data_IF_450086926344
#
_entry.id   IF_450086926344
#
_cell.length_a   1.000
_cell.length_b   1.000
_cell.length_c   1.000
_cell.angle_alpha   90.00
_cell.angle_beta   90.00
_cell.angle_gamma   90.00
#
_symmetry.space_group_name_H-M   'P 1'
#
loop_
_entity.id
_entity.type
_entity.pdbx_description
1 polymer ?
#
# COMPACT_ATOMS: atom_id res chain seq x y z
N UNK A 1 23.11 -24.51 4.71
CA UNK A 1 21.47 -24.76 4.20
C UNK A 1 21.56 -22.71 3.45
N UNK A 2 21.70 -23.11 2.31
CA UNK A 2 21.48 -20.73 1.80
C UNK A 2 20.57 -20.35 2.64
N UNK A 3 21.26 -19.27 3.29
CA UNK A 3 20.34 -18.55 3.75
C UNK A 3 19.87 -17.27 2.08
N UNK A 4 18.52 -17.89 1.73
CA UNK A 4 18.15 -17.37 0.89
C UNK A 4 17.26 -15.81 1.02
N UNK A 5 17.79 -15.30 1.62
CA UNK A 5 17.18 -13.91 1.83
C UNK A 5 17.67 -12.75 0.83
N UNK A 6 16.74 -11.87 0.04
CA UNK A 6 16.59 -11.42 -1.13
C UNK A 6 16.51 -9.82 -0.87
N UNK A 7 17.61 -9.15 -0.49
CA UNK A 7 17.68 -7.95 -0.98
C UNK A 7 18.47 -7.67 -2.14
N UNK A 8 18.03 -6.25 -2.28
CA UNK A 8 18.63 -5.42 -3.38
C UNK A 8 18.67 -4.42 -3.60
N UNK A 9 19.88 -3.68 -4.26
CA UNK A 9 20.32 -1.87 -3.75
C UNK A 9 19.59 -1.20 -3.91
N UNK A 10 18.84 -0.24 -2.96
CA UNK A 10 17.87 0.52 -2.90
C UNK A 10 18.63 1.91 -3.85
N UNK A 11 19.78 2.10 -4.29
CA UNK A 11 20.45 3.29 -5.24
C UNK A 11 19.86 3.30 -6.84
N UNK A 12 19.21 3.79 -7.21
CA UNK A 12 19.05 4.34 -8.67
C UNK A 12 19.73 3.91 -9.64
N UNK A 13 20.54 4.02 -9.63
CA UNK A 13 21.94 3.84 -10.69
C UNK A 13 22.11 2.19 -10.38
N UNK A 14 21.76 1.57 -9.87
CA UNK A 14 22.24 -0.10 -9.36
C UNK A 14 21.49 -0.85 -9.47
N UNK A 15 20.02 -0.07 -10.50
CA UNK A 15 18.71 -0.90 -10.87
C UNK A 15 18.45 -1.99 -10.55
N UNK A 16 18.15 -1.64 -8.15
CA UNK A 16 17.63 -2.98 -7.68
C UNK A 16 18.97 -4.22 -8.25
N UNK A 17 20.54 -3.83 -8.58
CA UNK A 17 20.76 -5.23 -8.19
C UNK A 17 20.90 -5.67 -7.01
N UNK A 18 21.02 -7.79 -7.25
CA UNK A 18 20.93 -8.42 -6.06
C UNK A 18 22.38 -8.16 -4.85
N UNK A 19 21.96 -8.43 -3.35
CA UNK A 19 23.00 -7.62 -2.89
C UNK A 19 23.76 -9.26 -2.41
N UNK A 20 25.05 -9.21 -1.99
CA UNK A 20 25.98 -10.47 -1.25
C UNK A 20 25.90 -10.45 0.14
N UNK A 21 25.62 -11.42 0.92
CA UNK A 21 25.62 -11.67 2.37
C UNK A 21 26.93 -11.62 2.29
N UNK A 22 27.77 -11.12 3.31
CA UNK A 22 29.34 -11.21 3.96
C UNK A 22 28.82 -10.94 5.81
N UNK A 23 29.85 -11.00 6.10
CA UNK A 23 29.47 -11.43 7.40
C UNK A 23 29.79 -9.62 8.12
N UNK A 24 30.32 -8.40 7.55
CA UNK A 24 30.06 -7.10 7.95
C UNK A 24 28.90 -6.65 7.77
N UNK A 25 28.02 -7.19 7.06
CA UNK A 25 26.96 -6.53 5.77
C UNK A 25 26.43 -6.99 4.50
N UNK A 26 25.60 -6.18 3.87
CA UNK A 26 25.39 -6.60 2.47
C UNK A 26 26.39 -5.49 1.74
N UNK A 27 26.65 -6.42 0.50
CA UNK A 27 27.38 -5.45 -0.53
C UNK A 27 26.88 -5.72 -1.84
N UNK A 28 26.81 -4.63 -2.70
CA UNK A 28 26.56 -4.42 -4.17
C UNK A 28 27.52 -4.51 -4.81
N UNK A 29 27.52 -5.20 -5.96
CA UNK A 29 28.56 -5.48 -7.11
C UNK A 29 28.78 -3.97 -7.94
N UNK A 30 27.75 -2.94 -7.09
CA UNK A 30 28.23 -1.28 -7.93
C UNK A 30 29.25 -0.35 -7.37
N UNK A 31 29.37 -1.16 -5.51
CA UNK A 31 30.42 -0.55 -4.94
C UNK A 31 29.65 0.02 -3.52
N UNK A 32 28.46 -0.45 -3.40
CA UNK A 32 27.40 -0.04 -1.91
C UNK A 32 27.62 -0.82 -0.87
N UNK A 33 27.79 -0.24 0.22
CA UNK A 33 27.58 -1.33 1.16
C UNK A 33 26.90 -0.91 2.18
N UNK A 34 26.17 -1.66 2.85
CA UNK A 34 25.02 -1.79 4.17
C UNK A 34 25.80 -2.52 5.28
N UNK A 35 25.81 -2.14 6.78
CA UNK A 35 26.29 -2.97 7.50
C UNK A 35 25.23 -2.91 8.54
N UNK A 36 25.07 -4.68 8.89
CA UNK A 36 24.45 -4.96 9.68
C UNK A 36 24.26 -4.26 10.85
N UNK A 37 23.04 -4.06 11.76
CA UNK A 37 22.70 -3.76 13.03
C UNK A 37 23.48 -4.34 14.16
N UNK A 38 24.20 -3.74 14.84
CA UNK A 38 25.03 -4.42 15.78
C UNK A 38 24.76 -5.91 16.84
N UNK A 39 25.65 -6.74 16.54
CA UNK A 39 25.30 -8.52 17.28
C UNK A 39 23.94 -9.01 16.45
N UNK A 40 23.41 -8.25 15.39
CA UNK A 40 22.41 -9.41 14.73
C UNK A 40 22.89 -9.48 13.12
N UNK A 41 22.08 -9.94 12.34
CA UNK A 41 21.87 -9.96 11.15
C UNK A 41 21.26 -8.80 9.93
N UNK A 42 20.46 -7.84 10.73
CA UNK A 42 19.51 -7.62 10.16
C UNK A 42 20.56 -6.01 9.51
N UNK A 43 20.03 -5.61 8.05
CA UNK A 43 20.92 -3.92 7.53
C UNK A 43 20.29 -3.49 7.61
N UNK A 44 21.23 -2.25 7.21
CA UNK A 44 20.71 -1.05 7.32
C UNK A 44 21.24 -0.48 6.46
N UNK A 45 19.86 -0.29 5.94
CA UNK A 45 19.74 0.42 4.63
C UNK A 45 19.41 2.21 4.60
N UNK A 46 18.51 2.54 5.75
CA UNK A 46 18.33 3.83 6.13
C UNK A 46 18.11 3.35 7.35
N UNK A 47 18.13 4.31 8.25
CA UNK A 47 17.77 4.57 9.79
C UNK A 47 17.39 5.95 10.47
N UNK A 48 16.60 6.18 10.87
CA UNK A 48 17.09 7.58 11.54
C UNK A 48 17.82 7.50 12.39
N UNK A 49 17.73 9.88 12.66
CA UNK A 49 19.41 9.64 13.46
C UNK A 49 18.57 9.78 14.60
N UNK A 50 19.34 8.68 15.41
CA UNK A 50 19.56 8.71 17.27
C UNK A 50 18.66 9.96 17.59
N UNK A 51 17.65 9.84 18.51
CA UNK A 51 17.00 10.66 19.09
C UNK A 51 15.93 12.04 18.11
N UNK A 52 15.90 11.51 17.01
CA UNK A 52 15.26 12.12 15.63
C UNK A 52 13.85 12.37 16.27
N UNK A 53 13.22 11.67 16.88
CA UNK A 53 11.74 11.67 17.38
C UNK A 53 11.52 10.72 18.63
N UNK A 54 10.17 10.50 19.01
CA UNK A 54 9.95 9.36 20.38
C UNK A 54 10.22 8.18 19.53
N UNK A 55 10.12 7.93 18.42
CA UNK A 55 10.74 6.05 18.13
C UNK A 55 11.97 6.02 17.96
N UNK A 56 13.22 6.79 17.99
CA UNK A 56 14.69 7.13 18.17
C UNK A 56 15.24 6.75 19.31
N UNK A 57 14.44 6.82 20.12
CA UNK A 57 15.11 6.55 21.46
C UNK A 57 15.04 5.43 22.28
N UNK A 58 16.26 5.11 23.43
CA UNK A 58 16.55 3.68 23.81
C UNK A 58 15.41 3.40 24.41
N UNK A 59 14.02 4.14 24.98
CA UNK A 59 12.74 4.12 25.66
C UNK A 59 11.69 3.70 24.84
N UNK A 60 12.22 4.20 23.67
CA UNK A 60 10.59 4.18 22.60
C UNK A 60 10.07 3.12 22.55
N UNK A 61 10.14 1.48 23.00
CA UNK A 61 9.62 0.55 22.94
C UNK A 61 8.36 0.44 24.06
N UNK A 62 9.41 1.13 25.37
CA UNK A 62 8.54 1.38 26.60
C UNK A 62 6.84 1.83 26.54
N UNK A 63 7.70 3.51 25.79
CA UNK A 63 6.62 4.55 25.32
C UNK A 63 5.65 4.05 24.89
N UNK A 64 5.94 3.83 23.42
CA UNK A 64 5.03 3.30 23.03
C UNK A 64 3.73 2.02 23.11
N UNK A 65 4.43 1.29 24.04
CA UNK A 65 3.59 -0.21 24.27
C UNK A 65 2.64 0.68 25.29
N UNK A 66 2.81 1.50 26.17
CA UNK A 66 2.36 2.17 27.42
C UNK A 66 0.93 3.26 27.16
N UNK A 67 1.52 4.02 25.26
CA UNK A 67 0.47 4.50 24.87
C UNK A 67 -0.53 4.05 24.11
N UNK A 68 0.13 2.37 23.32
CA UNK A 68 -0.70 1.58 22.93
C UNK A 68 -2.01 1.15 23.82
N UNK A 69 -1.71 0.71 25.37
CA UNK A 69 -2.16 0.42 26.26
C UNK A 69 -3.78 1.53 26.64
N UNK A 70 -3.37 2.35 26.57
CA UNK A 70 -4.19 3.64 27.03
C UNK A 70 -5.17 3.95 25.39
N UNK A 71 -4.40 4.00 24.33
CA UNK A 71 -5.60 3.39 23.11
C UNK A 71 -6.33 2.43 23.18
N UNK A 72 -6.26 1.54 23.21
CA UNK A 72 -7.45 -0.04 23.55
C UNK A 72 -8.13 -0.09 24.87
N UNK A 73 -7.54 0.86 25.71
CA UNK A 73 -8.81 0.90 26.88
C UNK A 73 -9.36 1.47 26.48
N UNK A 74 -9.41 2.88 25.81
CA UNK A 74 -10.37 3.80 25.31
C UNK A 74 -11.26 3.74 24.44
N UNK A 75 -11.04 2.89 23.69
CA UNK A 75 -12.18 2.07 22.56
C UNK A 75 -12.63 0.89 22.94
N UNK A 76 -12.35 -0.01 24.82
CA UNK A 76 -12.86 -0.94 25.29
C UNK A 76 -12.25 -2.11 24.23
N UNK A 77 -11.20 -2.18 23.39
CA UNK A 77 -11.30 -3.11 22.85
C UNK A 77 -9.36 -3.78 22.95
N UNK A 78 -9.52 -5.08 22.73
CA UNK A 78 -8.01 -6.27 22.64
C UNK A 78 -7.28 -5.84 21.83
N UNK A 79 -6.18 -5.56 22.22
CA UNK A 79 -4.73 -5.00 20.97
C UNK A 79 -4.61 -6.57 20.29
N UNK A 80 -4.65 -7.98 20.57
CA UNK A 80 -4.48 -8.94 20.30
C UNK A 80 -5.57 -9.25 19.31
N UNK A 81 -6.86 -9.21 19.93
CA UNK A 81 -8.10 -9.32 18.48
C UNK A 81 -8.06 -8.15 17.40
N UNK A 82 -7.87 -6.99 17.93
CA UNK A 82 -7.56 -6.36 16.30
C UNK A 82 -6.52 -6.35 15.67
N UNK A 83 -5.33 -6.59 15.75
CA UNK A 83 -4.38 -7.45 15.08
C UNK A 83 -4.15 -8.91 14.41
N UNK A 84 -5.39 -9.53 14.69
CA UNK A 84 -5.59 -11.38 15.13
C UNK A 84 -7.01 -10.68 13.39
N UNK A 85 -7.44 -10.03 13.72
CA UNK A 85 -8.75 -9.35 12.53
C UNK A 85 -8.28 -8.84 11.73
N UNK A 86 -7.10 -8.09 11.74
CA UNK A 86 -6.78 -7.73 10.57
C UNK A 86 -5.40 -8.41 9.65
N UNK A 87 -4.75 -9.26 10.36
CA UNK A 87 -3.77 -10.21 9.70
C UNK A 87 -4.85 -10.84 9.35
N UNK A 88 -5.88 -11.93 9.84
CA UNK A 88 -6.96 -12.68 8.88
C UNK A 88 -7.76 -11.79 7.52
N UNK A 89 -7.03 -10.70 7.05
CA UNK A 89 -7.57 -10.50 6.27
C UNK A 89 -7.19 -10.26 4.83
N UNK A 90 -5.49 -11.05 4.93
CA UNK A 90 -4.86 -10.91 4.24
C UNK A 90 -4.84 -12.07 3.33
N UNK A 91 -5.85 -13.03 3.59
CA UNK A 91 -6.26 -14.69 3.59
C UNK A 91 -4.66 -15.18 3.30
N UNK A 92 -3.34 -15.65 4.42
CA UNK A 92 -2.41 -15.87 3.71
C UNK A 92 -2.49 -17.28 3.97
N UNK A 93 -1.34 -17.82 2.73
CA UNK A 93 -1.23 -19.10 2.75
C UNK A 93 -0.06 -19.61 3.06
N UNK A 94 0.51 -20.95 4.06
CA UNK A 94 1.23 -21.89 4.05
C UNK A 94 2.58 -21.90 3.09
N UNK A 95 3.58 -21.30 3.53
CA UNK A 95 4.68 -21.19 2.65
C UNK A 95 4.84 -19.67 1.60
N UNK A 96 4.10 -18.56 2.06
CA UNK A 96 4.01 -17.15 1.62
C UNK A 96 4.74 -16.62 1.94
N UNK A 97 5.48 -15.44 1.30
CA UNK A 97 6.83 -14.26 2.17
C UNK A 97 5.61 -13.02 1.72
N UNK A 98 6.02 -12.52 2.88
CA UNK A 98 4.79 -11.19 3.29
C UNK A 98 6.10 -9.92 3.72
N UNK A 99 5.19 -8.89 3.36
CA UNK A 99 6.36 -7.88 4.06
C UNK A 99 5.42 -6.86 5.09
N UNK A 100 6.21 -6.74 6.06
CA UNK A 100 5.92 -5.71 7.25
C UNK A 100 6.62 -4.42 6.93
N UNK A 101 5.65 -3.44 6.59
CA UNK A 101 6.44 -1.69 6.79
C UNK A 101 5.79 -1.20 7.92
N UNK A 102 6.44 -0.78 8.59
CA UNK A 102 6.54 -0.10 9.87
C UNK A 102 6.79 -0.89 11.26
N UNK A 103 6.78 -2.16 10.92
CA UNK A 103 7.01 -3.30 12.15
C UNK A 103 7.11 -2.72 13.70
N UNK A 104 7.80 -1.58 13.52
CA UNK A 104 8.00 -0.98 15.42
C UNK A 104 8.73 -2.56 15.81
N UNK A 105 8.66 -2.37 17.06
CA UNK A 105 9.29 -3.90 17.76
C UNK A 105 8.46 -5.27 17.62
N UNK A 106 7.62 -5.64 16.25
CA UNK A 106 7.17 -6.68 15.82
C UNK A 106 6.02 -7.31 16.49
N UNK A 107 5.44 -6.05 17.11
CA UNK A 107 4.17 -6.64 17.83
C UNK A 107 2.99 -7.33 17.03
N UNK A 108 3.06 -7.46 15.28
CA UNK A 108 2.12 -8.14 14.72
C UNK A 108 2.78 -9.59 14.21
N UNK A 109 3.86 -9.53 14.19
CA UNK A 109 5.01 -11.21 14.05
C UNK A 109 4.22 -12.07 14.14
N UNK A 110 3.85 -12.33 15.82
CA UNK A 110 3.24 -13.52 15.81
C UNK A 110 1.72 -13.97 15.19
N UNK A 111 1.05 -13.03 14.82
CA UNK A 111 -0.51 -12.84 14.49
C UNK A 111 0.30 -13.38 12.88
N UNK A 112 0.82 -12.54 12.27
CA UNK A 112 1.53 -13.22 11.14
C UNK A 112 1.66 -14.79 10.37
N UNK A 113 2.99 -14.99 11.91
CA UNK A 113 2.88 -16.41 11.69
C UNK A 113 2.19 -17.63 12.24
N UNK A 114 0.98 -17.28 13.28
CA UNK A 114 -0.08 -17.60 13.15
C UNK A 114 -1.03 -18.20 11.50
N UNK A 115 -1.15 -17.05 11.11
CA UNK A 115 -1.83 -16.89 9.31
C UNK A 115 -1.27 -17.55 8.30
N UNK A 116 0.69 -18.25 8.41
CA UNK A 116 1.21 -18.45 7.82
C UNK A 116 0.94 -19.52 8.25
N UNK A 117 0.60 -20.35 9.08
CA UNK A 117 0.24 -21.60 9.78
C UNK A 117 1.77 -22.68 10.08
N UNK A 118 2.61 -21.67 10.49
CA UNK A 118 3.80 -22.41 10.85
C UNK A 118 5.00 -22.72 10.03
N UNK A 119 4.74 -22.05 8.18
CA UNK A 119 5.53 -22.28 7.27
C UNK A 119 5.34 -21.05 6.47
N UNK A 120 6.64 -20.20 6.69
CA UNK A 120 6.57 -18.69 5.35
C UNK A 120 7.83 -18.11 6.00
N UNK A 121 7.45 -16.87 5.79
CA UNK A 121 9.00 -15.82 5.75
C UNK A 121 8.22 -14.39 6.03
N UNK A 122 8.96 -13.84 6.79
CA UNK A 122 8.32 -12.53 7.15
C UNK A 122 9.13 -11.43 7.06
N UNK A 123 9.30 -10.09 6.22
CA UNK A 123 10.40 -10.07 6.55
C UNK A 123 9.67 -8.27 6.84
N UNK A 124 10.28 -8.35 8.19
CA UNK A 124 10.14 -6.85 8.81
C UNK A 124 10.61 -6.05 8.50
N UNK A 125 10.00 -4.74 8.13
CA UNK A 125 11.01 -3.35 7.95
C UNK A 125 10.79 -2.29 8.56
N UNK A 126 11.35 -1.77 8.91
CA UNK A 126 11.29 -0.09 10.42
C UNK A 126 12.15 0.87 9.67
N UNK A 127 12.36 2.26 10.01
CA UNK A 127 12.97 2.98 10.03
C UNK A 127 13.93 3.45 11.01
N UNK A 128 12.97 2.56 12.17
CA UNK A 128 13.78 2.94 13.94
C UNK A 128 14.38 1.45 13.45
N UNK A 129 16.13 1.67 13.70
CA UNK A 129 16.61 0.58 14.16
C UNK A 129 16.61 0.07 15.73
N UNK A 130 16.00 0.99 16.71
CA UNK A 130 15.86 1.11 17.91
C UNK A 130 14.37 -0.20 18.09
N UNK A 131 13.55 -0.23 17.25
CA UNK A 131 12.52 -0.68 17.63
C UNK A 131 12.54 -2.12 16.87
N UNK A 132 13.50 -1.77 16.05
CA UNK A 132 13.97 -3.87 15.30
C UNK A 132 14.75 -4.35 16.50
N UNK A 133 15.79 -3.71 17.14
CA UNK A 133 16.77 -4.39 17.95
C UNK A 133 15.46 -4.91 18.93
N UNK A 134 14.54 -4.65 19.87
CA UNK A 134 13.60 -5.35 20.73
C UNK A 134 12.77 -6.00 19.72
N UNK A 135 12.59 -6.07 18.64
CA UNK A 135 11.72 -7.12 18.19
C UNK A 135 12.41 -8.60 17.31
N UNK A 136 13.87 -7.82 17.16
CA UNK A 136 14.83 -8.82 17.17
C UNK A 136 15.51 -10.36 18.41
N UNK A 137 15.17 -9.28 19.22
CA UNK A 137 15.60 -9.41 20.60
C UNK A 137 14.17 -10.79 21.24
N UNK A 138 12.92 -10.36 20.63
CA UNK A 138 11.59 -10.86 21.19
C UNK A 138 11.16 -11.99 20.44
N UNK A 139 11.31 -12.23 19.09
CA UNK A 139 11.09 -13.14 17.93
C UNK A 139 11.68 -13.86 17.30
N UNK A 140 13.05 -13.92 17.10
CA UNK A 140 14.07 -14.38 16.13
C UNK A 140 14.21 -15.46 16.37
N UNK A 141 13.81 -16.28 18.00
CA UNK A 141 14.24 -17.25 18.01
C UNK A 141 12.79 -18.11 18.05
N UNK A 142 11.82 -17.75 18.40
CA UNK A 142 10.44 -18.73 19.04
C UNK A 142 9.67 -18.46 17.30
N UNK A 143 9.38 -17.27 16.85
CA UNK A 143 9.41 -17.82 15.32
C UNK A 143 9.29 -18.73 14.94
N UNK A 144 10.75 -18.39 14.67
CA UNK A 144 11.97 -19.57 14.12
C UNK A 144 11.71 -21.35 14.21
N UNK A 145 11.46 -21.57 15.36
CA UNK A 145 10.94 -22.66 16.56
C UNK A 145 8.90 -23.02 15.99
N UNK A 146 8.33 -22.00 15.91
CA UNK A 146 7.11 -22.01 15.22
C UNK A 146 7.25 -22.14 13.18
N UNK A 147 8.40 -22.90 13.00
CA UNK A 147 8.71 -22.61 11.79
C UNK A 147 8.08 -21.72 10.65
N UNK A 148 8.56 -20.63 11.44
CA UNK A 148 8.85 -19.12 10.29
C UNK A 148 9.57 -18.41 10.39
N UNK A 149 9.92 -18.46 9.41
CA UNK A 149 11.51 -17.41 9.23
C UNK A 149 11.40 -15.57 9.14
N UNK A 150 11.99 -14.84 9.90
CA UNK A 150 11.75 -13.15 10.00
C UNK A 150 13.08 -13.09 9.61
N UNK A 151 13.15 -11.94 8.58
CA UNK A 151 14.13 -11.27 8.43
C UNK A 151 13.86 -9.79 8.89
N UNK A 152 14.71 -9.06 9.57
CA UNK A 152 14.74 -7.44 9.41
C UNK A 152 15.15 -7.04 8.90
N UNK A 153 14.81 -5.42 8.92
CA UNK A 153 15.59 -4.33 7.79
C UNK A 153 15.46 -2.99 8.46
N UNK A 154 16.49 -2.45 9.06
CA UNK A 154 16.20 -1.02 8.58
C UNK A 154 16.55 -0.41 7.49
N UNK A 155 15.07 0.07 6.78
CA UNK A 155 14.97 1.12 5.76
C UNK A 155 13.56 1.76 5.29
N UNK A 156 13.94 2.75 4.36
CA UNK A 156 12.76 3.54 3.96
C UNK A 156 11.79 2.78 3.64
N UNK A 157 10.38 2.98 4.00
CA UNK A 157 9.41 2.22 3.14
C UNK A 157 9.14 2.65 1.73
N UNK A 158 9.56 4.15 1.88
CA UNK A 158 9.66 4.82 0.28
C UNK A 158 10.28 4.44 -0.53
N UNK A 159 11.36 3.58 -0.11
CA UNK A 159 12.50 3.31 -1.05
C UNK A 159 12.99 1.88 -0.89
N UNK A 160 11.95 0.57 -0.97
CA UNK A 160 12.29 -0.77 -0.13
C UNK A 160 13.48 -1.43 -0.78
N UNK A 161 14.47 -1.75 0.23
CA UNK A 161 15.57 -2.70 -0.88
C UNK A 161 15.23 -4.18 -1.73
N UNK A 162 13.69 -4.33 -1.77
CA UNK A 162 13.81 -5.18 -2.15
C UNK A 162 13.10 -4.95 -4.07
N UNK A 163 13.48 -6.36 -4.95
CA UNK A 163 12.76 -6.32 -6.70
C UNK A 163 11.46 -6.14 -6.55
N UNK A 164 10.80 -5.80 -7.29
CA UNK A 164 9.51 -5.68 -8.25
C UNK A 164 8.88 -7.20 -8.19
N UNK A 165 7.40 -7.37 -7.33
CA UNK A 165 6.84 -8.62 -7.32
C UNK A 165 7.70 -9.97 -6.75
N UNK A 166 7.80 -8.92 -5.55
CA UNK A 166 8.95 -10.51 -4.61
C UNK A 166 8.01 -10.83 -3.55
N UNK A 167 6.98 -10.45 -2.67
CA UNK A 167 6.00 -10.94 -1.74
C UNK A 167 4.09 -11.15 -2.52
N UNK A 168 4.00 -12.05 -1.41
CA UNK A 168 2.72 -12.66 -1.70
C UNK A 168 1.45 -11.80 -1.42
N UNK A 169 2.39 -10.89 -0.01
CA UNK A 169 1.16 -9.92 0.77
C UNK A 169 2.01 -8.60 0.98
N UNK A 170 2.06 -7.72 1.29
CA UNK A 170 2.44 -6.40 1.96
C UNK A 170 1.12 -5.53 3.27
N UNK A 171 1.61 -5.97 4.44
CA UNK A 171 0.91 -5.62 5.66
C UNK A 171 1.53 -4.11 6.56
N UNK A 172 1.00 -3.01 6.61
CA UNK A 172 0.92 -1.69 7.36
C UNK A 172 0.02 -1.55 8.54
N UNK A 173 0.73 -1.11 9.92
CA UNK A 173 -0.62 -1.15 10.96
C UNK A 173 0.46 -0.15 11.55
N UNK A 174 -0.01 1.50 11.84
CA UNK A 174 0.36 1.85 12.22
C UNK A 174 1.77 3.06 11.42
N UNK A 175 1.73 4.27 11.28
CA UNK A 175 2.82 4.86 11.25
C UNK A 175 3.11 5.47 9.52
N UNK A 176 2.01 5.25 9.34
CA UNK A 176 1.88 5.51 6.97
C UNK A 176 1.74 6.74 7.34
N UNK A 177 1.05 6.99 8.27
CA UNK A 177 1.25 8.92 8.82
C UNK A 177 2.54 10.05 8.70
N UNK A 178 3.19 9.29 9.22
CA UNK A 178 4.70 9.57 9.54
C UNK A 178 5.51 9.55 8.38
N UNK A 179 5.39 8.92 7.52
CA UNK A 179 6.26 9.05 5.74
C UNK A 179 6.25 10.03 5.47
N UNK A 180 7.59 10.35 4.71
CA UNK A 180 7.85 11.41 4.30
C UNK A 180 7.34 11.76 2.85
N UNK A 181 6.90 10.84 2.38
CA UNK A 181 5.78 10.60 0.97
C UNK A 181 4.65 9.34 1.32
N UNK A 182 3.70 9.67 1.44
CA UNK A 182 2.62 8.35 1.80
C UNK A 182 1.96 8.07 0.55
N UNK A 183 2.50 8.50 -0.30
CA UNK A 183 2.23 7.80 -2.03
C UNK A 183 3.36 7.04 -2.98
N UNK A 184 4.50 7.37 -2.36
CA UNK A 184 6.00 6.53 -2.69
C UNK A 184 5.50 5.40 -1.68
N UNK A 185 5.28 5.68 -0.58
CA UNK A 185 5.37 4.64 0.23
C UNK A 185 4.31 3.43 -0.19
N UNK A 186 2.93 4.05 -0.37
CA UNK A 186 1.47 3.04 -1.02
C UNK A 186 2.43 2.44 -2.17
N UNK A 187 3.12 3.41 -3.32
CA UNK A 187 3.56 2.46 -4.27
C UNK A 187 4.55 2.01 -3.78
N UNK A 188 5.56 1.76 -3.23
CA UNK A 188 6.77 0.85 -3.15
C UNK A 188 5.48 -0.55 -2.58
N UNK A 189 4.96 -0.29 -1.66
CA UNK A 189 4.17 -1.62 -1.40
C UNK A 189 3.59 -2.13 -2.50
N UNK A 190 3.15 -1.76 -3.14
CA UNK A 190 2.51 -2.48 -4.47
C UNK A 190 3.42 -2.74 -5.98
N UNK A 191 4.32 -2.21 -5.75
CA UNK A 191 5.64 -2.20 -6.48
C UNK A 191 6.26 -4.28 -6.43
N UNK A 192 6.45 -4.09 -4.69
CA UNK A 192 6.86 -4.93 -4.57
C UNK A 192 6.34 -6.25 -3.85
N UNK A 193 4.98 -6.22 -4.44
CA UNK A 193 3.59 -7.49 -3.95
C UNK A 193 3.15 -7.83 -5.18
N UNK A 194 3.32 -9.14 -6.01
CA UNK A 194 3.19 -9.97 -6.98
C UNK A 194 1.97 -9.81 -7.36
N UNK A 195 1.59 -9.26 -8.57
CA UNK A 195 -0.21 -9.68 -9.73
C UNK A 195 -0.82 -10.81 -8.50
N UNK A 196 -1.71 -10.39 -7.90
CA UNK A 196 -2.76 -11.60 -7.45
C UNK A 196 -2.52 -11.38 -5.37
N UNK A 197 -1.40 -10.56 -5.45
CA UNK A 197 -1.42 -10.39 -4.06
C UNK A 197 -1.82 -9.19 -3.83
N UNK A 198 -1.79 -9.20 -1.84
CA UNK A 198 -2.84 -8.38 -0.85
C UNK A 198 -1.44 -7.64 -0.39
N UNK A 199 -2.50 -6.16 -0.70
CA UNK A 199 -1.67 -5.17 0.60
C UNK A 199 -2.83 -4.78 0.59
N UNK A 200 -2.27 -4.57 2.34
CA UNK A 200 -3.56 -4.23 3.82
C UNK A 200 -2.67 -2.94 4.63
N UNK A 201 -3.05 -1.84 4.56
CA UNK A 201 -2.83 -0.72 5.24
C UNK A 201 -3.88 0.12 6.12
N UNK A 202 -3.67 -0.26 7.54
CA UNK A 202 -4.52 0.38 8.70
C UNK A 202 -3.32 1.42 9.55
N UNK A 203 -4.18 2.32 9.64
CA UNK A 203 -3.31 3.79 10.44
C UNK A 203 -4.51 4.44 11.06
N UNK A 204 -4.00 5.85 11.89
CA UNK A 204 -4.66 6.42 12.47
C UNK A 204 -5.70 7.23 10.99
N UNK A 205 -6.98 7.76 11.70
CA UNK A 205 -7.73 8.95 10.31
C UNK A 205 -9.46 8.37 11.35
N UNK A 206 -9.61 9.27 12.10
CA UNK A 206 -11.44 8.99 11.98
C UNK A 206 -12.27 9.53 10.85
N UNK A 207 -13.20 8.34 10.68
CA UNK A 207 -13.90 8.48 9.70
C UNK A 207 -15.03 9.72 9.67
N UNK A 208 -14.96 10.41 8.46
CA UNK A 208 -15.43 11.45 7.88
C UNK A 208 -16.55 11.99 8.44
N UNK A 209 -17.86 11.12 8.68
CA UNK A 209 -18.78 11.54 9.86
C UNK A 209 -18.84 11.56 11.25
N UNK A 210 -17.70 11.12 11.78
CA UNK A 210 -17.08 11.41 12.84
C UNK A 210 -16.78 12.77 12.86
N UNK A 211 -15.84 13.06 12.10
CA UNK A 211 -14.87 14.46 12.23
C UNK A 211 -15.62 15.67 12.82
N UNK A 212 -16.94 15.61 12.74
CA UNK A 212 -16.93 17.59 12.87
C UNK A 212 -18.09 17.56 14.10
N UNK A 213 -18.13 15.98 14.49
CA UNK A 213 -19.07 16.01 16.22
C UNK A 213 -18.30 16.43 17.32
N UNK A 214 -19.13 16.36 18.60
CA UNK A 214 -18.29 16.70 19.76
C UNK A 214 -17.14 15.44 19.94
N UNK A 215 -17.36 14.29 20.14
CA UNK A 215 -16.50 12.88 20.21
C UNK A 215 -15.34 13.29 19.42
N UNK A 216 -15.84 13.38 17.86
CA UNK A 216 -14.73 13.63 16.67
C UNK A 216 -13.40 14.82 17.26
N UNK A 217 -13.93 15.83 17.84
CA UNK A 217 -12.88 17.08 18.32
C UNK A 217 -12.42 16.55 19.32
N UNK A 218 -13.26 15.83 20.21
CA UNK A 218 -12.27 15.97 21.62
C UNK A 218 -10.93 14.69 21.00
N UNK A 219 -11.58 13.66 20.63
CA UNK A 219 -10.42 12.69 20.18
C UNK A 219 -9.17 13.04 19.41
N UNK A 220 -9.74 13.78 18.29
CA UNK A 220 -8.92 14.70 17.37
C UNK A 220 -7.72 15.66 18.05
N UNK A 221 -8.83 16.30 19.04
CA UNK A 221 -7.71 17.06 19.79
C UNK A 221 -6.54 16.15 21.10
N UNK A 222 -7.14 15.44 21.43
CA UNK A 222 -6.14 13.98 22.33
C UNK A 222 -4.87 12.94 21.34
N UNK A 223 -5.28 13.29 20.32
CA UNK A 223 -4.33 12.41 19.42
C UNK A 223 -4.48 13.29 17.78
N UNK A 224 -3.58 14.44 17.46
CA UNK A 224 -3.53 14.92 16.09
C UNK A 224 -4.03 13.84 14.86
N UNK A 225 -3.33 12.48 14.90
CA UNK A 225 -2.93 11.50 14.05
C UNK A 225 -4.83 10.94 13.64
N UNK A 226 -5.52 11.08 14.19
CA UNK A 226 -7.05 10.98 14.07
C UNK A 226 -7.77 12.41 13.46
N UNK A 227 -7.03 13.37 12.86
CA UNK A 227 -7.22 14.14 11.84
C UNK A 227 -6.93 13.82 10.33
N UNK A 228 -6.28 12.71 10.16
CA UNK A 228 -5.71 12.61 8.37
C UNK A 228 -6.86 11.41 7.99
N UNK A 229 -6.84 11.70 6.69
CA UNK A 229 -7.82 11.30 5.89
C UNK A 229 -7.43 9.89 5.53
N UNK A 230 -8.11 9.15 4.85
CA UNK A 230 -8.10 7.88 4.28
C UNK A 230 -7.05 8.13 3.29
N UNK A 231 -5.85 7.84 2.51
CA UNK A 231 -5.20 8.28 1.65
C UNK A 231 -5.73 7.28 -0.19
N UNK A 232 -6.94 7.76 -0.33
CA UNK A 232 -7.79 6.98 -1.21
C UNK A 232 -7.25 7.55 -2.53
N UNK A 233 -6.75 8.97 -2.90
CA UNK A 233 -6.50 9.45 -3.80
C UNK A 233 -5.41 9.25 -4.21
N UNK A 234 -4.22 7.95 -3.32
CA UNK A 234 -3.09 7.47 -3.36
C UNK A 234 -2.63 6.48 -3.77
N UNK A 235 -4.07 5.50 -3.72
CA UNK A 235 -3.94 4.23 -4.27
C UNK A 235 -3.56 4.00 -5.67
N UNK A 236 -2.62 3.08 -5.95
CA UNK A 236 -2.34 3.11 -7.53
C UNK A 236 -3.32 2.06 -8.29
N UNK A 237 -3.21 3.08 -9.75
CA UNK A 237 -4.45 2.76 -10.70
C UNK A 237 -4.36 1.10 -11.06
N UNK A 238 -3.68 0.39 -10.78
CA UNK A 238 -3.61 -1.12 -11.24
C UNK A 238 -4.33 -1.65 -10.05
N UNK A 239 -4.40 -1.01 -8.27
CA UNK A 239 -4.88 -1.51 -7.66
C UNK A 239 -6.44 -1.91 -7.82
N UNK A 240 -7.16 -3.88 -7.38
CA UNK A 240 -7.94 -4.22 -7.53
C UNK A 240 -9.18 -4.81 -6.71
N UNK A 241 -10.48 -4.86 -6.78
CA UNK A 241 -10.90 -4.96 -5.18
C UNK A 241 -10.71 -4.33 -4.06
N UNK A 242 -10.13 -3.09 -4.27
CA UNK A 242 -9.81 -1.98 -3.58
C UNK A 242 -11.22 -1.83 -2.41
N UNK A 243 -11.13 -1.78 -1.13
CA UNK A 243 -11.89 -1.43 -0.12
C UNK A 243 -11.65 -0.77 1.09
N UNK A 244 -12.57 -0.39 1.63
CA UNK A 244 -12.05 0.84 2.40
C UNK A 244 -12.78 0.78 3.98
N UNK A 245 -12.80 0.57 5.15
CA UNK A 245 -13.40 0.37 6.45
C UNK A 245 -12.89 0.94 7.28
N UNK A 246 -13.35 1.15 8.80
CA UNK A 246 -12.74 1.76 9.87
C UNK A 246 -12.71 0.28 11.05
N UNK A 247 -11.66 0.54 11.72
CA UNK A 247 -11.30 -0.06 13.15
C UNK A 247 -11.11 1.03 14.14
N UNK A 248 -11.25 0.44 15.43
CA UNK A 248 -10.97 1.09 17.05
C UNK A 248 -12.33 2.39 16.90
N UNK A 249 -12.94 1.59 16.35
CA UNK A 249 -13.96 2.51 16.75
C UNK A 249 -14.30 3.45 16.04
N UNK A 250 -13.89 3.15 14.93
CA UNK A 250 -13.78 4.33 13.50
C UNK A 250 -12.69 5.59 13.61
N UNK A 251 -11.43 5.29 14.65
CA UNK A 251 -10.73 6.15 14.62
C UNK A 251 -9.43 5.40 13.78
N UNK A 252 -9.44 4.54 12.98
CA UNK A 252 -8.38 3.90 12.20
C UNK A 252 -9.29 3.43 10.84
N UNK A 253 -8.16 4.16 9.74
CA UNK A 253 -9.31 3.58 8.57
C UNK A 253 -8.15 2.13 8.14
N UNK A 254 -8.88 1.60 7.43
CA UNK A 254 -8.32 0.02 6.81
C UNK A 254 -8.53 0.17 5.34
N UNK A 255 -7.34 0.35 4.81
CA UNK A 255 -7.41 0.25 3.34
C UNK A 255 -7.12 -1.26 2.76
N UNK A 256 -7.62 -2.02 1.61
CA UNK A 256 -6.86 -3.54 1.19
C UNK A 256 -7.29 -3.16 0.19
N UNK A 257 -6.41 -3.89 -1.09
CA UNK A 257 -6.48 -3.96 -2.45
C UNK A 257 -5.86 -5.20 -2.76
N UNK A 258 -5.83 -5.85 -4.24
CA UNK A 258 -5.34 -7.07 -4.24
C UNK A 258 -4.36 -5.83 -5.67
N UNK A 259 -3.28 -5.77 -5.76
CA UNK A 259 -2.25 -5.70 -7.01
C UNK A 259 -2.86 -6.39 -7.89
N UNK A 260 -1.91 -5.81 -9.04
CA UNK A 260 -2.90 -6.45 -10.46
C UNK A 260 -1.70 -5.56 -11.38
N UNK A 261 -1.73 -6.42 -12.62
CA UNK A 261 -0.49 -5.81 -13.93
C UNK A 261 -1.43 -5.69 -15.44
N UNK A 262 -2.52 -6.03 -15.26
CA UNK A 262 -3.45 -5.74 -16.38
C UNK A 262 -4.46 -5.29 -16.03
N UNK A 263 -4.83 -3.82 -17.58
CA UNK A 263 -5.62 -3.29 -17.43
C UNK A 263 -6.73 -3.63 -16.89
N UNK A 264 -7.59 -2.88 -16.49
CA UNK A 264 -8.98 -2.93 -16.48
C UNK A 264 -10.49 -3.13 -17.50
N UNK A 265 -10.62 -4.57 -17.13
CA UNK A 265 -11.62 -5.26 -18.28
C UNK A 265 -12.54 -4.73 -18.42
N UNK A 266 -12.26 -3.40 -18.85
CA UNK A 266 -13.28 -2.59 -19.30
C UNK A 266 -13.07 -2.55 -21.32
N UNK A 267 -14.07 -2.82 -22.12
CA UNK A 267 -14.38 -2.71 -23.25
C UNK A 267 -14.86 -1.40 -23.63
N UNK A 268 -14.21 -0.54 -24.10
CA UNK A 268 -14.55 1.10 -24.07
C UNK A 268 -15.25 0.99 -25.53
N UNK A 269 -14.98 0.28 -26.35
CA UNK A 269 -15.39 0.36 -27.65
C UNK A 269 -16.58 -0.46 -28.09
N UNK A 270 -17.65 -0.80 -26.68
CA UNK A 270 -18.87 -0.90 -26.76
C UNK A 270 -19.60 -0.17 -27.69
N UNK A 271 -20.44 -0.48 -28.67
CA UNK A 271 -21.06 0.80 -29.48
C UNK A 271 -22.85 0.54 -28.35
N UNK A 272 -22.84 2.39 -27.74
CA UNK A 272 -24.23 2.74 -27.38
C UNK A 272 -25.17 2.58 -28.39
N UNK A 273 -26.45 2.03 -27.71
CA UNK A 273 -27.51 2.16 -28.08
C UNK A 273 -28.35 2.86 -27.88
N UNK A 274 -28.87 3.85 -28.57
CA UNK A 274 -29.98 4.92 -28.41
C UNK A 274 -29.40 6.32 -28.70
N UNK A 275 -30.31 7.53 -29.07
CA UNK A 275 -30.19 8.40 -30.10
C UNK A 275 -28.55 9.42 -29.58
N UNK A 276 -28.19 9.57 -28.76
CA UNK A 276 -26.08 9.72 -28.55
C UNK A 276 -25.47 8.58 -29.49
N UNK A 277 -25.48 7.64 -29.37
CA UNK A 277 -24.39 7.03 -29.94
C UNK A 277 -23.57 6.62 -29.54
N UNK A 278 -22.34 6.50 -30.39
CA UNK A 278 -20.82 6.01 -30.11
C UNK A 278 -20.22 5.15 -29.39
N UNK A 279 -19.20 5.28 -28.55
CA UNK A 279 -18.94 4.42 -27.55
C UNK A 279 -18.04 5.68 -26.54
N UNK A 280 -17.45 4.43 -25.25
CA UNK A 280 -16.75 5.14 -24.41
C UNK A 280 -15.75 6.01 -24.75
N UNK A 281 -14.55 5.60 -25.53
CA UNK A 281 -13.88 5.87 -26.50
C UNK A 281 -14.19 7.56 -27.44
N UNK A 282 -15.03 6.76 -28.24
CA UNK A 282 -15.62 7.79 -29.28
C UNK A 282 -16.24 9.21 -28.74
N UNK A 283 -17.18 8.62 -27.49
CA UNK A 283 -17.66 10.24 -27.30
C UNK A 283 -16.62 11.03 -26.24
N UNK A 284 -15.62 9.93 -25.80
CA UNK A 284 -14.16 11.55 -25.34
C UNK A 284 -13.80 12.02 -26.06
N UNK A 285 -13.02 11.25 -27.62
CA UNK A 285 -12.10 11.76 -28.25
C UNK A 285 -13.03 12.26 -29.57
N UNK A 286 -14.44 11.78 -29.58
CA UNK A 286 -14.94 12.38 -31.07
C UNK A 286 -15.87 13.48 -31.07
N UNK A 287 -14.63 14.96 -29.90
CA UNK A 287 -15.08 15.59 -30.08
C UNK A 287 -14.94 17.07 -31.36
N UNK A 288 -16.27 17.81 -31.85
CA UNK A 288 -16.12 17.83 -33.66
C UNK A 288 -16.02 19.51 -32.88
N UNK A 289 -14.55 20.19 -32.76
CA UNK A 289 -14.49 21.70 -32.97
C UNK A 289 -15.35 22.32 -33.95
N UNK A 290 -15.39 23.82 -33.50
CA UNK A 290 -16.02 24.81 -33.93
C UNK A 290 -16.73 24.33 -35.20
N UNK A 291 -18.22 23.74 -34.79
CA UNK A 291 -19.02 23.59 -35.19
C UNK A 291 -20.34 25.17 -35.08
N UNK A 292 -20.83 25.58 -35.63
CA UNK A 292 -22.03 26.29 -35.03
C UNK A 292 -22.94 25.34 -34.24
N UNK A 293 -23.20 26.03 -33.37
CA UNK A 293 -24.41 25.46 -32.37
C UNK A 293 -25.62 25.24 -33.43
N UNK A 294 -26.57 25.96 -33.89
CA UNK A 294 -27.57 26.25 -34.47
C UNK A 294 -27.13 24.79 -35.70
N UNK A 295 -26.18 24.69 -36.34
CA UNK A 295 -26.09 23.34 -37.62
C UNK A 295 -25.81 21.89 -36.80
N UNK A 296 -25.03 22.17 -35.73
CA UNK A 296 -25.48 20.84 -34.59
C UNK A 296 -26.27 20.71 -34.50
N UNK A 297 -27.55 21.69 -33.52
CA UNK A 297 -29.21 21.01 -33.58
C UNK A 297 -29.72 20.55 -34.60
N UNK A 298 -29.67 21.20 -35.77
CA UNK A 298 -30.24 21.32 -37.44
C UNK A 298 -29.83 19.60 -37.42
N UNK A 299 -28.74 18.89 -37.37
CA UNK A 299 -27.68 17.72 -37.70
C UNK A 299 -28.48 16.69 -36.67
N UNK A 300 -28.80 17.27 -35.35
CA UNK A 300 -28.96 16.18 -34.59
C UNK A 300 -30.91 16.04 -34.35
N UNK A 301 -31.58 17.07 -34.67
CA UNK A 301 -32.72 17.00 -35.22
C UNK A 301 -33.11 15.98 -36.15
N UNK A 302 -32.01 15.91 -37.43
CA UNK A 302 -31.99 15.24 -38.55
C UNK A 302 -31.69 13.09 -38.22
N UNK A 303 -30.99 13.60 -37.64
CA UNK A 303 -30.39 11.83 -36.65
C UNK A 303 -31.79 11.55 -36.22
N UNK A 304 -32.36 12.42 -35.07
CA UNK A 304 -33.12 11.67 -34.49
C UNK A 304 -34.63 11.50 -35.83
N UNK A 305 -34.84 11.72 -36.86
CA UNK A 305 -35.89 11.83 -38.12
C UNK A 305 -35.77 10.62 -38.71
N UNK A 306 -34.23 10.28 -38.63
CA UNK A 306 -33.91 9.47 -39.81
C UNK A 306 -33.86 7.74 -38.41
N UNK A 307 -34.09 7.74 -37.16
CA UNK A 307 -33.65 6.88 -36.31
C UNK A 307 -32.56 6.50 -35.90
N UNK A 308 -31.17 7.55 -36.65
CA UNK A 308 -29.74 6.82 -36.74
C UNK A 308 -29.61 7.96 -35.03
N UNK A 309 -28.40 7.22 -34.63
CA UNK A 309 -27.44 8.13 -33.77
C UNK A 309 -27.38 9.54 -33.60
N UNK A 310 -26.61 10.17 -32.91
CA UNK A 310 -26.25 11.25 -33.76
C UNK A 310 -24.29 11.35 -34.02
N UNK A 311 -23.86 10.53 -33.68
CA UNK A 311 -22.23 10.08 -34.23
C UNK A 311 -22.48 9.30 -35.39
N UNK A 312 -23.47 8.06 -35.53
CA UNK A 312 -23.47 7.46 -36.80
C UNK A 312 -23.75 8.54 -37.66
N UNK A 313 -24.99 9.50 -37.87
CA UNK A 313 -25.07 10.14 -38.50
C UNK A 313 -24.05 11.33 -39.11
N UNK A 314 -23.14 11.89 -37.53
CA UNK A 314 -22.32 12.59 -38.25
C UNK A 314 -20.84 11.65 -38.69
N UNK A 315 -20.63 10.55 -38.88
CA UNK A 315 -19.54 9.75 -39.22
C UNK A 315 -19.91 9.55 -40.83
N UNK A 316 -21.22 9.12 -40.76
CA UNK A 316 -21.58 9.10 -42.09
C UNK A 316 -21.79 10.09 -43.32
N UNK A 317 -22.11 11.19 -42.49
CA UNK A 317 -21.64 12.61 -43.11
C UNK A 317 -20.46 12.79 -44.07
N UNK A 318 -19.23 12.82 -42.45
CA UNK A 318 -17.52 12.92 -42.61
C UNK A 318 -17.28 12.38 -43.97
N UNK A 319 -17.58 10.77 -43.41
CA UNK A 319 -17.37 9.52 -44.72
C UNK A 319 -16.81 10.21 -46.31
N UNK A 320 -18.65 10.54 -46.41
CA UNK A 320 -19.25 10.57 -47.69
C UNK A 320 -18.18 12.31 -48.11
N UNK A 321 -18.09 13.07 -47.35
CA UNK A 321 -17.44 14.59 -47.46
C UNK A 321 -15.91 14.40 -47.83
N UNK A 322 -15.29 13.50 -47.13
CA UNK A 322 -13.56 13.15 -47.35
C UNK A 322 -13.53 12.22 -48.20
N UNK A 323 -14.38 11.89 -49.24
CA UNK A 323 -13.92 11.09 -50.65
C UNK A 323 -13.86 12.00 -51.93
N UNK A 324 -13.81 13.41 -51.52
CA UNK A 324 -13.42 14.49 -52.32
C UNK A 324 -11.82 14.84 -52.33
#
# INVERSE_FOLDING_TARGET
>A
MKNDFRYCCPELKCERAILSSQNDGLHCPNGHFFPFIQNTNAPIFACEADNANDYAQEDAVTIHDNSFQWVFQTFGTDESTLRKNLVSRLNLSPGQTILVTGAGSGNDLPFLAQNLRGKGTIYAQDISKQMLIAGIEKYSSSLKEFGVEVFFSASDATNLPFEDNFFDAAYHFGGLNLFSDIQKGISEMDRVVKPGGQVLICDEGIAPWLKETELGKMLIKNNPLYAYEAPLSLIPANARAAKLSWELSHCFYVIEFTVADTALPINIDIPHRGKRGGSIRSRYLGQLEGVDPALRDKVYAVAEKLGMSRVEYLERLLKMGCEL
#
